data_IF_850220402338
#
_entry.id   IF_850220402338
#
_cell.length_a   1.000
_cell.length_b   1.000
_cell.length_c   1.000
_cell.angle_alpha   90.00
_cell.angle_beta   90.00
_cell.angle_gamma   90.00
#
_symmetry.space_group_name_H-M   'P 1'
#
loop_
_entity.id
_entity.type
_entity.pdbx_description
1 polymer ?
#
# COMPACT_ATOMS: atom_id res chain seq x y z
N UNK A 1 -72.97 42.60 19.04
CA UNK A 1 -73.36 43.91 17.99
C UNK A 1 -72.08 43.36 16.57
N UNK A 2 -72.63 42.63 15.75
CA UNK A 2 -73.09 43.47 14.63
C UNK A 2 -72.30 43.35 13.81
N UNK A 3 -71.80 42.62 12.66
CA UNK A 3 -72.32 42.90 11.22
C UNK A 3 -71.56 43.21 10.20
N UNK A 4 -71.38 42.76 9.35
CA UNK A 4 -71.48 42.41 7.95
C UNK A 4 -70.87 42.40 7.19
N UNK A 5 -71.08 41.07 6.03
CA UNK A 5 -71.04 41.01 5.01
C UNK A 5 -70.96 41.78 4.08
N UNK A 6 -69.62 41.66 2.94
CA UNK A 6 -70.52 41.81 1.45
C UNK A 6 -69.23 41.01 0.65
N UNK A 7 -70.46 39.72 -0.30
CA UNK A 7 -69.84 39.32 -1.73
C UNK A 7 -69.34 40.43 -2.31
N UNK A 8 -68.34 39.94 -3.25
CA UNK A 8 -68.56 40.48 -4.61
C UNK A 8 -67.69 39.18 -5.51
N UNK A 9 -68.70 38.67 -6.20
CA UNK A 9 -68.26 38.04 -7.66
C UNK A 9 -67.72 38.77 -8.77
N UNK A 10 -66.60 38.32 -9.36
CA UNK A 10 -66.02 38.68 -10.58
C UNK A 10 -65.68 37.74 -11.13
N UNK A 11 -66.12 36.94 -12.27
CA UNK A 11 -66.07 36.22 -13.21
C UNK A 11 -64.89 36.46 -14.21
N UNK A 12 -63.88 35.96 -15.08
CA UNK A 12 -63.25 35.82 -16.75
C UNK A 12 -62.15 37.14 -16.09
N UNK A 13 -61.13 36.37 -17.28
CA UNK A 13 -61.03 35.74 -18.30
C UNK A 13 -59.64 34.98 -18.41
N UNK A 14 -59.74 33.80 -18.93
CA UNK A 14 -58.17 33.30 -19.73
C UNK A 14 -57.66 33.89 -20.74
N UNK A 15 -56.72 33.49 -20.55
CA UNK A 15 -54.99 33.40 -21.46
C UNK A 15 -54.21 32.23 -20.96
N UNK A 16 -54.24 31.17 -21.93
CA UNK A 16 -52.93 30.27 -21.77
C UNK A 16 -51.74 30.82 -22.07
N UNK A 17 -50.88 30.27 -21.14
CA UNK A 17 -49.58 30.39 -21.54
C UNK A 17 -49.39 28.91 -21.36
N UNK A 18 -48.79 28.52 -22.40
CA UNK A 18 -47.64 27.36 -22.67
C UNK A 18 -46.76 27.75 -22.09
N UNK A 19 -46.65 26.93 -20.88
CA UNK A 19 -45.02 26.78 -20.33
C UNK A 19 -44.93 25.74 -20.88
N UNK A 20 -43.18 26.07 -21.36
CA UNK A 20 -42.25 24.67 -21.89
C UNK A 20 -42.03 24.16 -20.71
N UNK A 21 -42.44 23.12 -19.95
CA UNK A 21 -41.86 21.91 -18.99
C UNK A 21 -40.75 21.58 -19.84
N UNK A 22 -39.64 21.72 -19.67
CA UNK A 22 -38.38 21.26 -20.01
C UNK A 22 -38.03 20.47 -18.97
N UNK A 23 -37.88 19.39 -19.32
CA UNK A 23 -37.96 18.05 -17.98
C UNK A 23 -36.61 18.60 -17.19
N UNK A 24 -36.89 19.20 -15.84
CA UNK A 24 -35.47 19.47 -15.18
C UNK A 24 -35.12 17.88 -15.00
N UNK A 25 -33.78 17.40 -15.79
CA UNK A 25 -33.10 16.42 -15.48
C UNK A 25 -32.73 16.68 -14.09
N UNK A 26 -33.58 16.19 -13.05
CA UNK A 26 -32.84 15.82 -11.30
C UNK A 26 -31.79 14.68 -11.51
N UNK A 27 -30.86 15.67 -11.94
CA UNK A 27 -29.39 14.87 -11.94
C UNK A 27 -29.05 14.50 -9.96
N UNK A 28 -30.04 13.54 -9.56
CA UNK A 28 -30.04 13.53 -7.96
C UNK A 28 -28.71 11.76 -8.18
N UNK A 29 -27.62 12.31 -8.40
CA UNK A 29 -26.38 11.77 -7.92
C UNK A 29 -26.01 12.14 -6.45
N UNK A 30 -26.88 10.98 -5.98
CA UNK A 30 -26.61 11.31 -4.43
C UNK A 30 -25.15 11.22 -4.19
N UNK A 31 -24.53 12.50 -3.87
CA UNK A 31 -22.97 12.41 -3.68
C UNK A 31 -22.35 11.13 -2.63
N UNK A 32 -21.31 10.76 -3.34
CA UNK A 32 -20.67 9.50 -2.41
C UNK A 32 -20.51 10.16 -1.15
N UNK A 33 -20.67 9.19 0.22
CA UNK A 33 -20.60 9.39 1.39
C UNK A 33 -20.18 8.49 2.44
N UNK A 34 -19.82 8.73 3.18
CA UNK A 34 -19.14 7.43 4.13
C UNK A 34 -17.77 6.92 4.79
N UNK A 35 -17.68 6.41 5.09
CA UNK A 35 -15.95 6.00 5.92
C UNK A 35 -15.27 4.13 5.00
N UNK A 36 -14.36 4.39 4.66
CA UNK A 36 -13.55 3.58 4.63
C UNK A 36 -12.59 2.73 5.40
N UNK A 37 -12.17 1.79 5.72
CA UNK A 37 -11.77 1.68 6.69
C UNK A 37 -10.17 0.63 6.17
N UNK A 38 -8.95 1.00 5.81
CA UNK A 38 -8.07 0.10 5.10
C UNK A 38 -7.06 -0.16 6.63
N UNK A 39 -6.13 -1.50 6.58
CA UNK A 39 -5.44 -1.74 7.51
C UNK A 39 -4.46 -2.81 6.92
N UNK A 40 -3.47 -2.71 7.71
CA UNK A 40 -2.04 -3.56 7.46
C UNK A 40 -1.03 -3.14 6.79
N UNK A 41 0.09 -3.81 5.60
CA UNK A 41 1.15 -3.57 5.49
C UNK A 41 1.78 -1.90 5.55
N UNK A 42 2.85 -1.56 6.35
CA UNK A 42 3.50 -0.27 6.51
C UNK A 42 4.34 -0.24 5.13
N UNK A 43 4.38 -1.45 3.93
CA UNK A 43 5.05 -0.62 2.77
C UNK A 43 4.58 -0.24 2.07
N UNK A 44 3.06 -0.20 2.28
CA UNK A 44 2.11 0.30 1.10
C UNK A 44 2.27 1.97 1.58
N UNK A 45 2.71 2.39 2.93
CA UNK A 45 2.01 3.74 3.01
C UNK A 45 2.04 4.74 2.53
N UNK A 46 3.03 4.88 1.32
CA UNK A 46 3.05 6.10 0.40
C UNK A 46 1.94 5.85 -0.86
N UNK A 47 1.99 4.81 -1.04
CA UNK A 47 1.01 4.24 -2.16
C UNK A 47 -0.67 4.53 -1.68
N UNK A 48 -0.79 4.41 -0.52
CA UNK A 48 -2.13 4.36 0.45
C UNK A 48 -2.14 5.40 0.53
N UNK A 49 -1.31 6.58 0.80
CA UNK A 49 -1.05 8.06 1.43
C UNK A 49 -1.70 8.18 0.04
N UNK A 50 -0.99 8.63 -1.11
CA UNK A 50 -1.34 8.96 -2.44
C UNK A 50 -3.08 8.61 -3.01
N UNK A 51 -3.36 7.35 -3.34
CA UNK A 51 -4.55 7.02 -3.43
C UNK A 51 -5.73 7.72 -2.07
N UNK A 52 -5.50 7.62 -0.78
CA UNK A 52 -6.69 7.76 0.00
C UNK A 52 -6.78 9.23 -0.37
N UNK A 53 -5.46 10.22 -0.47
CA UNK A 53 -5.34 11.72 -0.49
C UNK A 53 -6.43 11.91 -1.72
N UNK A 54 -5.89 11.62 -3.13
CA UNK A 54 -6.93 11.67 -4.44
C UNK A 54 -8.65 11.67 -4.19
N UNK A 55 -8.67 10.33 -3.49
CA UNK A 55 -10.19 9.82 -3.50
C UNK A 55 -10.73 10.84 -2.56
N UNK A 56 -10.24 11.16 -1.91
CA UNK A 56 -11.27 11.84 -0.61
C UNK A 56 -10.81 13.18 -0.77
N UNK A 57 -10.01 13.86 -2.47
CA UNK A 57 -10.52 15.05 -2.66
C UNK A 57 -11.32 15.17 -3.68
N UNK A 58 -11.32 13.96 -4.56
CA UNK A 58 -12.85 13.86 -4.90
C UNK A 58 -14.07 13.75 -5.19
N UNK A 59 -14.06 13.02 -3.93
CA UNK A 59 -15.01 12.63 -2.97
C UNK A 59 -14.97 13.27 -1.38
N UNK A 60 -15.46 14.45 -1.24
CA UNK A 60 -15.32 15.18 -0.04
C UNK A 60 -16.32 14.37 1.35
N UNK A 61 -17.32 13.49 0.97
CA UNK A 61 -17.97 13.15 1.47
C UNK A 61 -17.68 11.68 2.05
N UNK A 62 -16.88 11.36 1.49
CA UNK A 62 -16.10 9.95 2.33
C UNK A 62 -14.43 10.46 3.20
N UNK A 63 -14.42 9.37 4.22
CA UNK A 63 -13.15 9.42 4.75
C UNK A 63 -12.62 8.00 4.63
N UNK A 64 -11.34 8.07 4.17
CA UNK A 64 -10.64 6.78 4.47
C UNK A 64 -9.34 6.58 5.42
N UNK A 65 -9.63 5.26 6.18
CA UNK A 65 -8.68 5.96 7.33
C UNK A 65 -7.92 4.29 6.74
N UNK A 66 -6.35 4.08 6.98
CA UNK A 66 -5.41 3.50 7.08
C UNK A 66 -4.43 3.27 8.31
N UNK A 67 -4.12 2.33 8.90
CA UNK A 67 -4.20 1.76 9.96
C UNK A 67 -2.69 1.02 9.92
N UNK A 68 -1.34 1.32 9.75
CA UNK A 68 -0.37 0.89 9.55
C UNK A 68 0.13 -0.01 10.48
N UNK A 69 -0.32 -1.57 10.66
CA UNK A 69 -0.02 -2.73 11.59
C UNK A 69 0.64 -3.82 10.86
N UNK A 70 1.28 -4.43 9.62
CA UNK A 70 1.49 -5.12 9.22
C UNK A 70 0.90 -5.75 8.34
N UNK A 71 1.34 -6.59 7.17
CA UNK A 71 0.73 -7.22 6.30
C UNK A 71 -0.26 -8.58 7.01
N UNK A 72 -0.32 -8.94 7.95
CA UNK A 72 -0.38 -10.30 8.83
C UNK A 72 -1.47 -9.71 9.56
N UNK A 73 -1.42 -8.35 10.11
CA UNK A 73 -2.64 -7.88 10.71
C UNK A 73 -3.64 -7.65 10.19
N UNK A 74 -3.43 -6.59 8.68
CA UNK A 74 -4.58 -6.47 7.53
C UNK A 74 -5.36 -7.36 7.38
N UNK A 75 -4.23 -8.64 7.09
CA UNK A 75 -5.08 -9.55 6.19
C UNK A 75 -6.20 -10.30 7.30
N UNK A 76 -6.07 -10.53 8.83
CA UNK A 76 -6.71 -10.83 9.68
C UNK A 76 -7.94 -9.86 10.00
N UNK A 77 -7.54 -8.29 9.56
CA UNK A 77 -8.54 -6.94 9.93
C UNK A 77 -9.84 -7.49 8.79
N UNK A 78 -9.44 -8.07 8.15
CA UNK A 78 -10.31 -8.60 6.44
C UNK A 78 -10.78 -9.63 6.33
N UNK A 79 -10.05 -10.42 7.28
CA UNK A 79 -10.68 -11.85 7.40
C UNK A 79 -11.95 -11.76 8.28
N UNK A 80 -11.66 -11.19 9.57
CA UNK A 80 -12.79 -10.75 10.77
C UNK A 80 -13.64 -9.45 10.44
N UNK A 81 -13.22 -8.86 9.49
CA UNK A 81 -14.14 -7.96 9.48
C UNK A 81 -14.45 -6.39 9.49
N UNK A 82 -12.94 -6.47 10.75
CA UNK A 82 -12.56 -4.89 11.47
C UNK A 82 -12.09 -4.45 10.53
N UNK A 83 -11.65 -4.42 9.13
CA UNK A 83 -11.42 -3.75 8.21
C UNK A 83 -12.42 -3.71 6.71
N UNK A 84 -12.78 -2.97 6.30
CA UNK A 84 -13.35 -2.95 5.02
C UNK A 84 -12.19 -4.10 3.78
N UNK A 85 -10.74 -3.38 4.00
CA UNK A 85 -10.31 -3.65 3.06
C UNK A 85 -8.66 -3.55 3.89
N UNK A 86 -8.04 -5.18 3.89
CA UNK A 86 -6.50 -5.38 3.61
C UNK A 86 -5.72 -5.28 3.03
N UNK A 87 -4.88 -4.60 3.81
CA UNK A 87 -3.56 -4.63 2.81
C UNK A 87 -1.93 -5.61 2.93
N UNK A 88 -1.77 -5.71 2.14
CA UNK A 88 -0.28 -6.98 1.94
C UNK A 88 0.43 -6.63 1.46
N UNK A 89 1.68 -6.92 1.42
CA UNK A 89 2.84 -6.53 0.28
C UNK A 89 3.17 -7.93 0.50
N UNK A 90 2.61 -9.01 0.34
CA UNK A 90 2.97 -10.33 -0.57
C UNK A 90 1.47 -10.70 -0.73
N UNK A 91 1.78 -11.76 -1.63
CA UNK A 91 0.72 -12.70 -2.20
C UNK A 91 -0.12 -13.13 -0.87
N UNK A 92 -1.21 -13.49 -1.03
CA UNK A 92 -2.21 -14.27 0.14
C UNK A 92 -1.43 -16.10 0.50
N UNK A 93 -1.28 -16.23 1.12
CA UNK A 93 -0.99 -17.99 1.69
C UNK A 93 -2.34 -18.94 0.99
N UNK A 94 -2.18 -20.37 0.23
CA UNK A 94 -3.86 -20.76 0.15
C UNK A 94 -4.72 -21.17 1.21
N UNK A 95 -4.03 -21.16 2.59
CA UNK A 95 -4.80 -21.00 3.90
C UNK A 95 -5.87 -20.07 3.83
N UNK A 96 -5.36 -18.79 3.53
CA UNK A 96 -5.83 -17.76 3.64
C UNK A 96 -7.32 -17.69 2.43
N UNK A 97 -6.81 -18.25 0.70
CA UNK A 97 -7.40 -17.88 -0.09
C UNK A 97 -8.62 -19.05 0.12
N UNK A 98 -8.13 -20.60 1.14
CA UNK A 98 -9.14 -21.08 1.30
C UNK A 98 -10.14 -20.56 2.86
N UNK A 99 -9.84 -19.52 3.45
CA UNK A 99 -10.21 -19.13 4.32
C UNK A 99 -11.31 -18.23 3.98
N UNK A 100 -11.59 -17.81 3.15
CA UNK A 100 -12.49 -17.12 1.93
C UNK A 100 -11.82 -15.47 1.91
N UNK A 101 -10.84 -15.37 1.23
CA UNK A 101 -10.26 -14.40 1.19
C UNK A 101 -9.94 -14.40 -0.01
N UNK A 102 -10.01 -12.89 -1.01
CA UNK A 102 -9.36 -12.64 -2.15
C UNK A 102 -8.36 -11.24 -2.35
N UNK A 103 -7.49 -11.68 -3.11
CA UNK A 103 -6.48 -10.61 -3.41
C UNK A 103 -6.57 -9.83 -4.66
N UNK A 104 -6.09 -9.11 -4.80
CA UNK A 104 -6.24 -7.75 -6.11
C UNK A 104 -5.07 -7.03 -5.95
N UNK A 105 -4.06 -7.31 -6.97
CA UNK A 105 -2.68 -6.76 -7.16
C UNK A 105 -3.19 -5.28 -7.47
N UNK A 106 -2.61 -4.67 -6.96
CA UNK A 106 -2.76 -3.16 -7.35
C UNK A 106 -1.41 -2.71 -8.15
N UNK A 107 -0.19 -3.38 -7.54
CA UNK A 107 1.07 -2.86 -7.66
C UNK A 107 2.11 -3.93 -7.48
N UNK A 108 3.44 -3.70 -8.36
CA UNK A 108 4.52 -4.35 -7.89
C UNK A 108 5.67 -3.72 -7.42
N UNK A 109 6.25 -4.21 -6.00
CA UNK A 109 7.57 -3.05 -5.34
C UNK A 109 8.56 -4.16 -5.14
N UNK A 110 9.71 -3.37 -5.53
CA UNK A 110 11.14 -4.14 -5.08
C UNK A 110 10.99 -3.58 -3.53
N UNK A 111 12.33 -5.16 -3.02
CA UNK A 111 12.42 -5.14 -1.75
C UNK A 111 14.13 -4.99 -1.84
N UNK A 112 14.57 -3.15 -1.55
CA UNK A 112 15.21 -3.16 -2.00
C UNK A 112 16.37 -3.32 -0.26
N UNK A 113 17.59 -3.72 -0.76
CA UNK A 113 18.69 -4.42 0.21
C UNK A 113 19.52 -3.14 0.23
N UNK A 114 19.31 -2.62 1.52
CA UNK A 114 19.74 -1.45 2.23
C UNK A 114 20.88 -1.69 3.05
N UNK A 115 21.86 -0.71 3.56
CA UNK A 115 22.64 -0.01 4.00
C UNK A 115 23.06 1.22 4.60
N UNK A 116 23.61 1.12 5.33
CA UNK A 116 24.10 2.64 5.99
C UNK A 116 24.70 3.65 4.64
N UNK A 117 24.38 5.24 4.56
CA UNK A 117 24.88 6.08 3.29
C UNK A 117 26.62 5.67 3.10
N UNK A 118 27.33 5.55 4.46
CA UNK A 118 28.97 5.48 4.65
C UNK A 118 29.37 4.42 3.91
N UNK A 119 28.68 3.10 3.88
CA UNK A 119 29.36 2.06 3.71
C UNK A 119 29.92 1.93 2.23
N UNK A 120 30.76 1.26 2.11
CA UNK A 120 31.09 1.04 1.05
C UNK A 120 30.84 -0.49 0.04
N UNK A 121 30.48 -1.09 0.57
CA UNK A 121 29.88 -2.07 -0.21
C UNK A 121 28.63 -1.66 -1.23
N UNK A 122 28.77 -2.00 -2.80
CA UNK A 122 28.10 -1.21 -3.55
C UNK A 122 26.73 -2.64 -4.42
N UNK A 123 27.29 -3.61 -4.21
CA UNK A 123 26.61 -5.24 -4.44
C UNK A 123 26.58 -6.12 -3.29
N UNK A 124 25.58 -6.93 -3.79
CA UNK A 124 26.03 -8.20 -2.94
C UNK A 124 25.19 -9.32 -3.88
N UNK A 125 25.01 -10.23 -3.81
CA UNK A 125 24.15 -11.59 -4.84
C UNK A 125 23.60 -11.74 -3.58
N UNK A 126 22.40 -12.44 -4.68
CA UNK A 126 21.01 -13.09 -3.67
C UNK A 126 22.07 -13.98 -2.52
N UNK A 127 22.44 -15.03 -2.89
CA UNK A 127 23.29 -16.07 -2.05
C UNK A 127 24.33 -15.40 -1.23
N UNK A 128 24.56 -14.11 -0.97
CA UNK A 128 25.57 -13.37 -0.06
C UNK A 128 24.61 -12.93 0.98
N UNK A 129 23.87 -12.43 0.91
CA UNK A 129 22.38 -11.95 1.28
C UNK A 129 21.75 -12.87 1.75
N UNK A 130 21.52 -14.14 1.66
CA UNK A 130 21.35 -15.20 2.31
C UNK A 130 22.31 -15.61 3.15
N UNK A 131 23.43 -15.57 3.09
CA UNK A 131 24.33 -16.20 3.91
C UNK A 131 24.88 -15.32 4.98
N UNK A 132 24.50 -13.95 4.63
CA UNK A 132 24.39 -12.64 5.80
C UNK A 132 23.26 -12.45 6.64
N UNK A 133 22.28 -13.47 6.18
CA UNK A 133 21.10 -13.03 7.04
C UNK A 133 20.75 -14.41 8.05
N UNK A 134 21.23 -15.14 7.25
CA UNK A 134 21.57 -16.35 8.17
C UNK A 134 22.73 -16.69 9.00
N UNK A 135 23.12 -15.95 9.14
CA UNK A 135 25.06 -15.84 10.15
C UNK A 135 25.56 -16.28 9.63
N UNK A 136 26.36 -17.15 8.18
CA UNK A 136 27.46 -17.59 7.97
C UNK A 136 28.20 -16.74 7.46
N UNK A 137 28.27 -15.34 6.97
CA UNK A 137 28.88 -14.00 6.69
C UNK A 137 28.51 -13.34 7.65
N UNK A 138 29.51 -13.02 8.55
CA UNK A 138 29.41 -12.03 9.70
C UNK A 138 30.25 -10.88 9.81
N UNK A 139 31.02 -10.47 9.04
CA UNK A 139 32.02 -9.58 8.70
C UNK A 139 31.64 -8.53 7.18
N UNK A 140 32.21 -7.27 6.97
CA UNK A 140 31.89 -6.69 6.02
C UNK A 140 32.99 -6.91 5.21
N UNK A 141 34.09 -7.41 5.57
CA UNK A 141 35.61 -7.60 4.83
C UNK A 141 35.25 -9.19 3.77
N UNK A 142 34.33 -9.69 3.91
CA UNK A 142 33.86 -11.07 3.52
C UNK A 142 33.30 -10.62 1.83
N UNK A 143 32.75 -9.82 1.71
CA UNK A 143 32.52 -8.81 0.98
C UNK A 143 32.57 -7.99 0.27
N UNK A 144 33.68 -7.51 0.62
CA UNK A 144 34.13 -6.15 -0.21
C UNK A 144 34.40 -4.62 0.61
N UNK A 145 33.61 -4.91 1.92
CA UNK A 145 33.42 -3.37 2.70
C UNK A 145 34.97 -3.59 3.60
N UNK A 146 35.00 -2.65 4.47
CA UNK A 146 36.19 -2.44 5.52
C UNK A 146 35.53 -3.74 6.85
N UNK A 147 36.40 -3.57 7.31
CA UNK A 147 36.26 -4.80 8.49
C UNK A 147 35.14 -4.68 9.67
N UNK A 148 34.40 -5.15 9.64
CA UNK A 148 33.37 -4.71 10.83
C UNK A 148 32.41 -6.09 10.86
N UNK A 149 31.90 -6.19 11.69
CA UNK A 149 30.51 -6.83 12.38
C UNK A 149 29.27 -6.72 11.99
N UNK A 150 28.68 -7.27 11.08
CA UNK A 150 27.56 -7.24 10.26
C UNK A 150 26.12 -7.31 11.43
N UNK A 151 25.40 -6.22 10.94
CA UNK A 151 23.98 -6.09 11.69
C UNK A 151 23.06 -6.13 11.10
N UNK A 152 22.67 -7.33 11.44
CA UNK A 152 20.84 -7.53 10.24
C UNK A 152 20.10 -7.13 10.97
N UNK A 153 19.17 -6.30 10.17
CA UNK A 153 18.24 -5.86 10.81
C UNK A 153 16.73 -6.17 10.35
N UNK A 154 15.81 -6.87 10.68
CA UNK A 154 14.73 -7.23 9.65
C UNK A 154 13.30 -6.58 10.30
N UNK A 155 12.50 -7.26 10.00
CA UNK A 155 10.90 -6.90 10.74
C UNK A 155 10.27 -8.43 11.40
N UNK A 156 9.68 -7.84 11.48
CA UNK A 156 8.91 -8.81 12.97
C UNK A 156 7.93 -9.79 12.15
N UNK A 157 7.95 -11.14 12.82
CA UNK A 157 7.08 -12.05 11.83
C UNK A 157 5.40 -11.37 11.57
N UNK A 158 4.86 -12.05 10.74
CA UNK A 158 3.76 -11.30 10.14
C UNK A 158 3.56 -9.78 9.32
N UNK A 159 4.67 -9.78 9.08
CA UNK A 159 5.70 -8.84 8.05
C UNK A 159 5.97 -8.97 6.72
N UNK A 160 4.81 -8.58 5.59
CA UNK A 160 4.56 -8.72 4.20
C UNK A 160 6.34 -8.77 3.56
N UNK A 161 6.79 -8.13 4.58
CA UNK A 161 7.84 -7.86 3.42
C UNK A 161 9.19 -8.69 3.96
N UNK A 162 8.99 -9.28 5.40
CA UNK A 162 9.76 -10.51 5.67
C UNK A 162 9.61 -11.48 4.71
N UNK A 163 8.53 -11.76 4.97
CA UNK A 163 7.55 -12.87 4.25
C UNK A 163 8.03 -12.90 2.53
N UNK A 164 7.87 -11.89 2.05
CA UNK A 164 8.91 -11.54 0.53
C UNK A 164 10.76 -12.13 0.63
N UNK A 165 11.01 -11.11 1.43
CA UNK A 165 12.56 -11.45 1.76
C UNK A 165 12.92 -12.97 1.94
N UNK A 166 12.66 -13.98 2.54
CA UNK A 166 13.01 -14.68 3.67
C UNK A 166 12.33 -16.33 2.37
N UNK A 167 11.34 -15.72 1.59
CA UNK A 167 10.97 -16.37 0.53
C UNK A 167 11.59 -16.55 -0.59
N UNK A 168 12.50 -15.61 -0.82
CA UNK A 168 13.01 -15.33 -2.51
C UNK A 168 14.34 -15.75 -2.20
N UNK A 169 14.98 -15.08 -0.82
CA UNK A 169 16.42 -15.57 -0.28
C UNK A 169 16.90 -17.10 0.25
N UNK A 170 15.53 -18.13 0.01
CA UNK A 170 15.43 -18.92 0.71
C UNK A 170 15.91 -19.56 2.25
N UNK A 171 15.25 -17.99 3.17
CA UNK A 171 15.90 -17.94 4.36
C UNK A 171 15.09 -18.00 5.38
N UNK A 172 13.74 -18.49 5.17
CA UNK A 172 12.31 -18.95 5.87
C UNK A 172 12.81 -19.20 7.48
N UNK A 173 12.62 -18.59 8.07
CA UNK A 173 12.80 -19.16 9.61
C UNK A 173 14.03 -19.26 9.84
N UNK A 174 14.86 -19.06 8.99
CA UNK A 174 16.74 -19.16 9.50
C UNK A 174 17.41 -17.80 9.63
N UNK A 175 16.44 -16.68 9.60
CA UNK A 175 17.11 -15.57 9.41
C UNK A 175 17.64 -15.60 11.21
N UNK A 176 18.87 -14.44 11.49
CA UNK A 176 19.10 -14.33 12.67
C UNK A 176 19.59 -12.96 12.31
N UNK A 177 18.35 -11.88 12.96
CA UNK A 177 18.64 -10.95 13.31
C UNK A 177 19.05 -9.93 14.60
N UNK A 178 19.66 -8.58 14.56
CA UNK A 178 20.44 -8.45 15.61
C UNK A 178 19.05 -7.55 16.20
N UNK A 179 18.17 -7.00 15.67
CA UNK A 179 16.96 -6.02 15.78
C UNK A 179 15.71 -6.28 14.34
N UNK A 180 14.61 -7.02 15.65
CA UNK A 180 13.37 -7.30 14.85
C UNK A 180 12.40 -5.71 14.66
N UNK A 181 11.82 -4.82 13.69
CA UNK A 181 11.18 -3.82 14.04
C UNK A 181 9.54 -4.13 13.40
N UNK A 182 8.72 -3.24 13.95
CA UNK A 182 7.05 -3.01 13.71
C UNK A 182 7.23 -2.51 12.18
N UNK A 183 8.08 -1.77 11.69
CA UNK A 183 7.58 -0.57 10.40
C UNK A 183 8.72 -1.01 9.79
N UNK A 184 8.48 -0.07 8.06
CA UNK A 184 9.16 -0.26 7.08
C UNK A 184 10.09 1.16 7.83
N UNK A 185 9.37 1.96 8.28
CA UNK A 185 10.54 3.46 8.56
C UNK A 185 11.14 2.65 9.80
N UNK A 186 10.73 2.03 10.39
CA UNK A 186 11.77 1.69 11.94
C UNK A 186 13.35 1.36 10.64
N UNK A 187 12.92 0.12 10.28
CA UNK A 187 14.06 -0.28 9.62
C UNK A 187 14.82 0.78 8.76
N UNK A 188 14.51 1.71 8.17
CA UNK A 188 15.01 2.56 7.41
C UNK A 188 15.74 3.16 8.46
N UNK A 189 15.53 3.54 9.25
CA UNK A 189 15.99 4.65 10.84
C UNK A 189 17.74 3.67 11.24
N UNK A 190 16.78 2.75 11.80
CA UNK A 190 17.78 1.86 12.06
C UNK A 190 19.35 1.34 11.10
N UNK A 191 18.68 1.07 9.90
CA UNK A 191 19.89 1.19 9.16
C UNK A 191 20.63 2.14 9.01
N UNK A 192 20.08 3.74 8.91
CA UNK A 192 21.04 4.78 8.98
C UNK A 192 21.70 4.94 10.21
N UNK A 193 21.27 4.81 11.46
CA UNK A 193 21.68 5.30 12.56
C UNK A 193 23.25 3.68 13.11
N UNK A 194 23.11 3.21 12.14
CA UNK A 194 24.39 2.22 12.50
C UNK A 194 25.09 1.62 11.22
N UNK A 195 26.32 1.89 11.23
CA UNK A 195 27.48 2.19 10.10
C UNK A 195 27.41 0.61 9.47
N UNK A 196 27.15 -0.42 10.34
CA UNK A 196 27.50 -1.72 10.13
C UNK A 196 26.32 -2.77 9.68
N UNK A 197 24.98 -2.20 9.64
CA UNK A 197 23.80 -2.44 9.29
C UNK A 197 23.51 -2.79 7.81
N UNK A 198 23.12 -4.08 7.87
CA UNK A 198 22.09 -4.72 6.92
C UNK A 198 20.93 -4.52 7.36
N UNK A 199 19.88 -3.78 6.06
CA UNK A 199 18.43 -4.07 6.42
C UNK A 199 17.91 -4.93 4.86
N UNK A 200 16.32 -4.45 4.66
CA UNK A 200 15.36 -4.69 3.43
C UNK A 200 14.11 -3.78 3.92
N UNK A 201 13.81 -3.14 3.15
CA UNK A 201 13.03 -2.28 2.94
C UNK A 201 12.18 -2.03 1.40
N UNK A 202 11.25 -1.48 1.17
CA UNK A 202 10.42 -1.41 0.06
C UNK A 202 11.05 -0.36 -0.77
N UNK A 203 10.80 -0.42 -2.22
CA UNK A 203 11.37 0.54 -3.26
C UNK A 203 11.25 2.01 -2.67
N UNK A 204 9.36 1.70 -2.74
CA UNK A 204 8.43 2.95 -2.53
C UNK A 204 8.98 4.14 -1.04
N UNK A 205 9.92 3.26 -0.48
CA UNK A 205 10.34 3.51 1.34
C UNK A 205 11.32 4.33 1.02
N UNK A 206 12.68 3.34 0.52
CA UNK A 206 13.39 3.79 0.11
C UNK A 206 14.17 5.03 -0.34
N UNK A 207 13.00 5.27 -1.95
CA UNK A 207 13.49 6.45 -2.76
C UNK A 207 13.28 7.33 -1.95
N UNK A 208 14.40 9.04 -2.64
CA UNK A 208 14.73 9.64 -1.92
C UNK A 208 15.14 9.99 -0.70
N UNK A 209 15.72 8.83 0.05
CA UNK A 209 16.53 8.93 1.43
C UNK A 209 17.65 8.70 0.82
N UNK A 210 18.47 9.52 1.76
CA UNK A 210 19.82 10.13 1.47
C UNK A 210 20.80 9.36 2.73
N UNK A 211 20.01 8.32 3.75
CA UNK A 211 20.40 8.26 4.71
C UNK A 211 21.29 6.88 4.84
N UNK A 212 20.22 6.01 3.35
CA UNK A 212 20.63 4.79 3.46
C UNK A 212 21.21 5.01 1.82
N UNK A 213 21.87 3.42 1.84
CA UNK A 213 21.86 3.47 -0.04
C UNK A 213 21.53 1.79 -0.08
N UNK A 214 20.91 1.71 -1.28
CA UNK A 214 20.16 0.53 -1.65
C UNK A 214 21.43 -0.04 -2.62
N UNK A 215 21.70 -1.49 -2.50
CA UNK A 215 22.92 -1.97 -2.96
C UNK A 215 22.13 -2.35 -4.45
N UNK A 216 22.92 -2.96 -5.38
CA UNK A 216 22.40 -3.70 -6.54
C UNK A 216 22.38 -5.10 -6.12
N UNK A 217 21.61 -5.75 -6.56
CA UNK A 217 21.31 -7.39 -6.36
C UNK A 217 22.01 -8.06 -7.79
N UNK A 218 23.27 -8.56 -7.83
CA UNK A 218 24.10 -9.34 -8.63
C UNK A 218 24.19 -8.31 -10.08
N UNK A 219 24.76 -7.31 -9.59
CA UNK A 219 24.49 -6.05 -10.29
C UNK A 219 23.38 -5.49 -11.17
N UNK A 220 22.20 -5.69 -10.31
CA UNK A 220 21.18 -4.87 -10.86
C UNK A 220 20.55 -3.98 -9.97
N UNK A 221 20.04 -3.07 -10.12
CA UNK A 221 19.44 -1.88 -9.10
C UNK A 221 18.21 -2.54 -8.97
N UNK A 222 17.66 -2.08 -7.64
CA UNK A 222 16.32 -1.84 -7.03
C UNK A 222 15.22 -0.73 -7.94
N UNK A 223 14.62 -0.90 -8.93
CA UNK A 223 14.39 0.30 -9.81
C UNK A 223 12.86 -0.15 -10.40
N UNK A 224 12.05 0.77 -10.51
CA UNK A 224 10.81 1.08 -11.17
C UNK A 224 10.74 -0.03 -12.45
N UNK A 225 11.66 0.39 -13.10
CA UNK A 225 11.99 -0.17 -14.34
C UNK A 225 12.98 -1.74 -14.13
N UNK A 226 13.33 -2.06 -13.46
CA UNK A 226 14.11 -3.40 -13.18
C UNK A 226 12.92 -4.33 -12.49
N UNK A 227 12.35 -3.93 -11.18
CA UNK A 227 11.28 -4.27 -11.15
C UNK A 227 10.12 -4.68 -11.80
N UNK A 228 9.93 -4.14 -12.81
CA UNK A 228 8.86 -4.06 -14.25
C UNK A 228 9.40 -5.13 -14.81
N UNK A 229 10.62 -5.19 -15.65
CA UNK A 229 10.91 -6.16 -16.20
C UNK A 229 11.00 -7.62 -15.71
N UNK A 230 11.12 -7.29 -14.66
CA UNK A 230 11.54 -9.02 -13.74
C UNK A 230 12.97 -9.12 -13.57
N UNK A 231 13.95 -8.40 -13.64
CA UNK A 231 15.66 -8.54 -13.98
C UNK A 231 15.92 -8.13 -12.37
N UNK A 232 14.98 -7.20 -11.31
CA UNK A 232 15.67 -7.60 -10.32
C UNK A 232 14.75 -8.28 -9.41
N UNK A 233 15.00 -9.36 -9.06
CA UNK A 233 14.96 -11.10 -8.70
C UNK A 233 14.45 -10.51 -7.14
N UNK A 234 14.55 -9.46 -6.35
CA UNK A 234 14.00 -9.23 -5.02
C UNK A 234 12.58 -8.41 -4.96
N UNK A 235 11.33 -8.75 -5.64
CA UNK A 235 10.45 -8.29 -5.37
C UNK A 235 8.98 -8.96 -5.22
N UNK A 236 7.78 -8.89 -5.43
CA UNK A 236 6.80 -8.78 -4.55
C UNK A 236 5.59 -7.95 -5.24
N UNK A 237 4.51 -8.30 -4.90
CA UNK A 237 2.78 -7.67 -5.18
C UNK A 237 2.89 -6.70 -3.75
N UNK A 238 2.10 -5.83 -4.07
CA UNK A 238 0.87 -5.15 -3.41
C UNK A 238 -0.36 -5.34 -3.65
N UNK A 239 -1.03 -5.71 -2.72
CA UNK A 239 -2.24 -6.55 -2.79
C UNK A 239 -3.51 -5.84 -2.26
N UNK A 240 -4.97 -5.78 -2.00
CA UNK A 240 -5.65 -5.57 -1.56
C UNK A 240 -6.72 -6.63 -1.39
N UNK A 241 -6.45 -6.32 0.52
CA UNK A 241 -7.09 -7.87 0.57
C UNK A 241 -8.88 -7.78 1.26
N UNK A 242 -9.70 -8.49 0.41
CA UNK A 242 -11.64 -8.52 0.99
C UNK A 242 -12.11 -9.78 1.11
N UNK A 243 -13.03 -10.03 1.93
CA UNK A 243 -13.92 -11.38 2.18
C UNK A 243 -14.73 -11.58 1.17
N UNK A 244 -14.51 -12.43 0.89
CA UNK A 244 -15.38 -13.13 -0.20
C UNK A 244 -17.02 -13.40 0.31
N UNK A 245 -17.80 -13.02 -0.41
CA UNK A 245 -19.47 -13.01 -0.10
C UNK A 245 -19.87 -11.82 0.70
N UNK A 246 -18.72 -11.40 1.40
CA UNK A 246 -19.24 -10.16 2.17
C UNK A 246 -19.12 -8.85 0.50
N UNK A 247 -20.20 -7.72 1.19
CA UNK A 247 -20.53 -6.89 0.11
C UNK A 247 -19.77 -5.80 0.76
N UNK A 248 -19.00 -4.83 -0.11
CA UNK A 248 -18.59 -3.89 0.68
C UNK A 248 -19.59 -2.57 0.88
N UNK A 249 -19.50 -1.75 1.37
CA UNK A 249 -20.02 -0.46 1.52
C UNK A 249 -19.55 0.73 0.35
N UNK A 250 -20.95 1.02 -0.23
CA UNK A 250 -20.38 2.34 -1.58
C UNK A 250 -19.32 3.13 -1.75
N UNK A 251 -19.21 3.09 -0.66
CA UNK A 251 -17.82 4.06 -0.51
C UNK A 251 -16.30 3.13 -0.17
N UNK A 252 -16.87 1.97 0.38
CA UNK A 252 -15.55 0.73 0.33
C UNK A 252 -15.35 0.36 -1.36
N UNK A 253 -16.74 -0.13 -1.97
CA UNK A 253 -16.39 -0.54 -2.72
C UNK A 253 -15.79 0.77 -4.33
N UNK A 254 -16.07 2.11 -3.83
CA UNK A 254 -15.80 3.14 -4.76
C UNK A 254 -14.26 3.78 -4.80
N UNK A 255 -14.09 3.10 -3.23
CA UNK A 255 -12.38 3.72 -3.11
C UNK A 255 -11.27 2.24 -3.63
N UNK A 256 -12.24 0.82 -3.86
CA UNK A 256 -11.66 -0.04 -4.07
C UNK A 256 -11.59 -0.38 -5.44
N UNK A 257 -12.52 0.43 -6.54
CA UNK A 257 -12.49 0.21 -7.71
C UNK A 257 -11.39 1.62 -8.61
N UNK A 258 -11.32 2.59 -7.67
CA UNK A 258 -10.64 3.70 -7.68
C UNK A 258 -9.26 3.05 -7.34
N UNK A 259 -8.64 2.09 -6.63
CA UNK A 259 -7.57 1.96 -6.48
C UNK A 259 -7.32 0.70 -7.00
N UNK A 260 -7.99 0.44 -8.01
CA UNK A 260 -7.50 -1.10 -8.71
C UNK A 260 -8.02 -0.50 -10.56
N UNK A 261 -8.09 0.93 -10.58
CA UNK A 261 -8.37 0.77 -11.83
C UNK A 261 -7.05 2.05 -12.25
N UNK A 262 -7.34 2.04 -13.73
CA UNK A 262 -5.68 3.08 -14.42
C UNK A 262 -5.48 4.31 -14.26
N UNK A 263 -6.77 4.60 -13.52
CA UNK A 263 -6.71 6.06 -12.92
C UNK A 263 -5.69 5.84 -11.92
N UNK A 264 -6.15 5.21 -10.93
CA UNK A 264 -4.47 4.93 -9.74
C UNK A 264 -3.51 5.03 -10.21
N UNK A 265 -2.99 4.42 -11.40
CA UNK A 265 -1.48 4.02 -12.34
C UNK A 265 -0.41 5.32 -11.48
N UNK A 266 -0.91 6.76 -12.28
CA UNK A 266 0.60 7.31 -12.09
C UNK A 266 0.32 7.90 -10.58
N UNK A 267 0.01 7.80 -9.41
CA UNK A 267 -0.26 8.24 -8.69
C UNK A 267 0.46 6.64 -7.64
N UNK A 268 0.54 5.64 -7.86
CA UNK A 268 1.01 4.65 -7.64
C UNK A 268 2.84 4.76 -8.05
N UNK A 269 2.42 5.06 -9.06
CA UNK A 269 3.97 5.26 -9.77
C UNK A 269 4.51 6.25 -9.07
N UNK A 270 3.78 7.66 -8.93
CA UNK A 270 4.65 8.53 -8.55
C UNK A 270 4.74 8.25 -6.71
N UNK A 271 4.07 7.47 -6.08
CA UNK A 271 4.64 6.79 -5.01
C UNK A 271 5.56 5.95 -4.88
N UNK A 272 6.63 5.41 -5.93
CA UNK A 272 7.70 4.42 -6.29
C UNK A 272 7.44 3.11 -6.29
N UNK A 273 6.04 2.96 -6.53
CA UNK A 273 5.57 1.45 -6.42
C UNK A 273 5.24 1.28 -8.52
N UNK A 274 5.43 0.32 -8.51
CA UNK A 274 5.04 -0.37 -10.10
C UNK A 274 3.56 -0.65 -10.51
N UNK A 275 2.71 0.11 -11.12
CA UNK A 275 1.86 -0.34 -11.18
C UNK A 275 1.12 -1.65 -12.02
N UNK A 276 0.55 -2.28 -11.43
CA UNK A 276 0.12 -3.36 -12.70
C UNK A 276 -1.02 -2.80 -13.72
N UNK A 277 -0.46 -3.22 -14.90
CA UNK A 277 -1.32 -2.60 -15.94
C UNK A 277 -2.36 -3.23 -16.46
N UNK A 278 -3.51 -2.86 -16.08
CA UNK A 278 -4.98 -3.61 -16.21
C UNK A 278 -5.32 -3.09 -17.86
#
# INVERSE_FOLDING_TARGET
>A
MALCIVMALGILSGCGQKTNDTPKNDDNSTALSGSVSTNGSTSMDKVIGALKEQFTADNPGVTVTYDPTGSGAGIEAASNGSADIGLASRALKDEEKVGGLTETVVALDGIAIIINADSKVADLTVAQIADIFTGKITDWSEVGGDPGAISCIGRESGSGTRDGFESITDTKDACKLDQELTSTGGVIEAVAGNPNAIGYASLSAVEGKSTVKALTVGGVACTEATVLDGSYEIQRPFVLVTKQGVTLSAAAQAFFDFATSSAASDLIKNAGAVPVAK
#
